data_IF_434078125125
#
_entry.id   IF_434078125125
#
_cell.length_a   1.000
_cell.length_b   1.000
_cell.length_c   1.000
_cell.angle_alpha   90.00
_cell.angle_beta   90.00
_cell.angle_gamma   90.00
#
_symmetry.space_group_name_H-M   'P 1'
#
loop_
_entity.id
_entity.type
_entity.pdbx_description
1 polymer ?
#
# COMPACT_ATOMS: atom_id res chain seq x y z
N UNK A 1 7.32 12.57 16.65
CA UNK A 1 8.45 11.54 17.61
C UNK A 1 8.52 10.08 16.93
N UNK A 2 9.70 10.33 16.36
CA UNK A 2 9.99 9.01 15.29
C UNK A 2 11.28 7.58 15.86
N UNK A 3 10.67 6.31 15.61
CA UNK A 3 11.87 5.34 15.98
C UNK A 3 13.27 5.51 15.19
N UNK A 4 14.20 5.45 15.63
CA UNK A 4 15.45 5.40 15.45
C UNK A 4 15.57 3.84 14.91
N UNK A 5 16.50 3.98 14.15
CA UNK A 5 17.18 2.65 13.83
C UNK A 5 17.19 1.26 14.24
N UNK A 6 17.73 1.53 15.64
CA UNK A 6 17.68 0.97 16.96
C UNK A 6 17.16 0.24 17.80
N UNK A 7 16.11 1.30 18.03
CA UNK A 7 14.56 1.45 18.38
C UNK A 7 13.67 0.74 17.33
N UNK A 8 13.66 0.88 16.10
CA UNK A 8 12.77 0.12 15.00
C UNK A 8 13.21 -1.85 15.39
N UNK A 9 14.66 -2.00 15.53
CA UNK A 9 15.05 -3.14 15.84
C UNK A 9 14.94 -3.81 16.83
N UNK A 10 15.40 -2.85 18.18
CA UNK A 10 14.17 -3.02 19.60
C UNK A 10 12.65 -4.10 19.25
N UNK A 11 12.05 -2.82 19.03
CA UNK A 11 10.73 -2.93 18.49
C UNK A 11 9.86 -4.40 18.05
N UNK A 12 10.82 -4.87 16.91
CA UNK A 12 10.58 -5.78 16.05
C UNK A 12 11.17 -7.24 16.86
N UNK A 13 12.22 -7.06 17.79
CA UNK A 13 12.20 -8.09 18.32
C UNK A 13 11.42 -8.34 19.61
N UNK A 14 11.09 -7.63 19.80
CA UNK A 14 9.75 -7.63 20.99
C UNK A 14 8.75 -7.51 20.60
N UNK A 15 8.79 -7.80 19.30
CA UNK A 15 7.08 -7.95 18.75
C UNK A 15 6.59 -7.08 18.74
N UNK A 16 6.29 -5.86 19.12
CA UNK A 16 5.57 -4.83 18.81
C UNK A 16 5.59 -4.19 17.27
N UNK A 17 6.76 -4.47 16.52
CA UNK A 17 6.50 -4.22 15.38
C UNK A 17 6.72 -5.42 14.33
N UNK A 18 5.43 -5.61 13.86
CA UNK A 18 5.58 -6.66 12.60
C UNK A 18 5.87 -6.22 11.30
N UNK A 19 7.37 -6.99 10.95
CA UNK A 19 7.91 -6.59 9.46
C UNK A 19 8.15 -8.26 8.90
N UNK A 20 7.52 -8.73 8.02
CA UNK A 20 8.19 -10.13 7.39
C UNK A 20 7.70 -9.91 5.96
N UNK A 21 9.19 -10.26 5.44
CA UNK A 21 10.32 -10.48 6.32
C UNK A 21 11.03 -9.38 6.46
N UNK A 22 11.90 -9.37 7.56
CA UNK A 22 12.82 -8.52 8.58
C UNK A 22 14.10 -8.86 7.88
N UNK A 23 14.89 -7.70 7.73
CA UNK A 23 16.49 -7.51 7.12
C UNK A 23 17.21 -6.61 8.00
N UNK A 24 17.92 -6.56 8.71
CA UNK A 24 18.90 -5.46 9.57
C UNK A 24 19.53 -5.13 8.69
N UNK A 25 20.03 -5.44 7.42
CA UNK A 25 20.56 -4.38 5.82
C UNK A 25 19.77 -3.40 5.63
N UNK A 26 18.49 -3.24 5.59
CA UNK A 26 17.07 -2.80 5.18
C UNK A 26 17.01 -1.48 6.59
N UNK A 27 17.81 -1.37 7.46
CA UNK A 27 17.39 -0.32 8.54
C UNK A 27 17.86 1.15 7.68
N UNK A 28 17.95 1.94 8.05
CA UNK A 28 17.70 3.70 7.89
C UNK A 28 17.96 4.21 9.52
N UNK A 29 18.48 5.08 9.10
CA UNK A 29 18.81 5.98 10.78
C UNK A 29 17.43 6.21 11.53
N UNK A 30 16.74 6.14 10.66
CA UNK A 30 14.90 6.32 11.11
C UNK A 30 13.72 5.94 10.54
N UNK A 31 14.11 4.87 9.26
CA UNK A 31 13.63 4.62 8.95
C UNK A 31 13.42 3.00 8.41
N UNK A 32 13.01 2.04 8.23
CA UNK A 32 13.19 0.78 7.43
C UNK A 32 12.87 0.99 5.94
N UNK A 33 13.55 0.29 5.01
CA UNK A 33 13.46 -0.27 3.31
C UNK A 33 12.15 -1.16 3.12
N UNK A 34 11.09 -1.14 2.51
CA UNK A 34 10.32 -2.15 2.07
C UNK A 34 10.48 -2.36 0.61
N UNK A 35 10.23 -3.45 0.10
CA UNK A 35 10.43 -4.16 -1.16
C UNK A 35 9.17 -4.08 -1.99
N UNK A 36 9.63 -3.57 -3.76
CA UNK A 36 8.41 -4.18 -4.26
C UNK A 36 7.84 -5.83 -4.39
N UNK A 37 6.67 -6.11 -4.65
CA UNK A 37 5.97 -7.32 -4.20
C UNK A 37 6.37 -7.59 -6.36
N UNK A 38 5.42 -8.59 -6.64
CA UNK A 38 5.32 -9.05 -7.68
C UNK A 38 3.60 -8.93 -8.34
N UNK A 39 2.96 -8.50 -7.33
CA UNK A 39 1.30 -8.34 -8.07
C UNK A 39 1.09 -6.91 -8.39
N UNK A 40 0.91 -6.52 -9.29
CA UNK A 40 0.16 -5.19 -9.90
C UNK A 40 -1.52 -5.17 -10.04
N UNK A 41 -2.16 -4.24 -9.99
CA UNK A 41 -3.29 -4.35 -10.46
C UNK A 41 -3.49 -2.86 -11.60
N UNK A 42 -3.66 -3.44 -12.59
CA UNK A 42 -3.49 -1.98 -13.65
C UNK A 42 -4.75 -1.64 -14.09
N UNK A 43 -5.27 -0.67 -14.29
CA UNK A 43 -6.75 -0.27 -15.26
C UNK A 43 -6.96 -0.12 -16.70
N UNK A 44 -8.24 -1.00 -16.88
CA UNK A 44 -8.14 -1.15 -18.51
C UNK A 44 -9.41 0.02 -19.21
N UNK A 45 -8.19 0.89 -19.50
CA UNK A 45 -8.49 2.54 -19.97
C UNK A 45 -9.54 2.85 -21.03
N UNK A 46 -10.16 1.41 -21.71
CA UNK A 46 -10.82 1.71 -22.65
C UNK A 46 -12.51 1.00 -22.58
N UNK A 47 -12.71 0.46 -21.10
CA UNK A 47 -13.40 -0.05 -20.53
C UNK A 47 -14.56 0.49 -19.80
N UNK A 48 -13.78 1.62 -19.51
CA UNK A 48 -15.07 2.66 -18.59
C UNK A 48 -14.71 3.91 -18.97
N UNK A 49 -16.10 4.42 -19.31
CA UNK A 49 -15.74 5.30 -19.51
C UNK A 49 -15.48 7.27 -19.23
N UNK A 50 -16.02 6.81 -17.32
CA UNK A 50 -15.79 7.64 -16.65
C UNK A 50 -15.95 7.21 -15.22
N UNK A 51 -15.16 7.48 -14.05
CA UNK A 51 -15.12 6.96 -12.65
C UNK A 51 -16.14 7.98 -11.77
N UNK A 52 -16.79 7.82 -11.79
CA UNK A 52 -18.39 8.18 -10.48
C UNK A 52 -18.69 7.43 -9.52
N UNK A 53 -18.06 7.95 -8.41
CA UNK A 53 -18.28 7.02 -7.19
C UNK A 53 -19.65 6.61 -6.55
N UNK A 54 -20.29 8.37 -7.01
CA UNK A 54 -21.45 8.70 -5.86
C UNK A 54 -22.37 7.83 -6.88
N UNK A 55 -21.94 7.07 -8.11
CA UNK A 55 -22.92 6.16 -8.83
C UNK A 55 -22.10 5.07 -8.58
N UNK A 56 -21.15 4.81 -7.78
CA UNK A 56 -20.41 3.22 -7.65
C UNK A 56 -20.01 3.07 -8.66
N UNK A 57 -19.46 3.41 -9.94
CA UNK A 57 -18.90 2.98 -11.17
C UNK A 57 -17.67 3.31 -11.13
N UNK A 58 -16.40 2.22 -11.03
CA UNK A 58 -14.91 2.56 -10.90
C UNK A 58 -14.50 1.49 -12.09
N UNK A 59 -13.02 1.87 -12.45
CA UNK A 59 -12.33 1.02 -13.50
C UNK A 59 -12.78 -0.35 -13.35
N UNK A 60 -12.40 -1.02 -14.31
CA UNK A 60 -12.21 -2.53 -14.41
C UNK A 60 -10.78 -2.52 -14.47
N UNK A 61 -10.56 -3.64 -13.53
CA UNK A 61 -9.04 -3.76 -13.56
C UNK A 61 -8.68 -5.23 -13.50
N UNK A 62 -7.60 -5.12 -13.95
CA UNK A 62 -6.76 -7.11 -14.36
C UNK A 62 -5.68 -6.84 -12.88
N UNK A 63 -5.13 -8.26 -12.67
CA UNK A 63 -4.11 -7.92 -11.99
C UNK A 63 -3.17 -8.85 -12.72
N UNK A 64 -1.83 -8.36 -12.61
CA UNK A 64 -0.75 -8.52 -13.36
C UNK A 64 0.38 -9.64 -12.70
N UNK A 65 1.07 -10.73 -12.61
CA UNK A 65 2.17 -11.22 -11.78
C UNK A 65 3.26 -10.95 -12.81
N UNK A 66 3.99 -10.53 -11.95
CA UNK A 66 5.38 -10.53 -12.36
C UNK A 66 6.63 -11.74 -11.99
N UNK A 67 6.97 -12.10 -13.11
CA UNK A 67 8.23 -13.31 -11.95
C UNK A 67 8.91 -12.99 -11.79
N UNK A 68 10.23 -13.55 -10.48
CA UNK A 68 11.22 -13.14 -9.67
C UNK A 68 12.48 -13.10 -10.93
N UNK A 69 12.64 -11.97 -11.13
CA UNK A 69 13.94 -11.93 -12.34
C UNK A 69 13.49 -11.14 -13.73
N UNK A 70 12.13 -10.78 -13.77
CA UNK A 70 11.14 -9.72 -14.72
C UNK A 70 11.27 -8.77 -14.43
N UNK A 71 10.32 -7.88 -15.81
CA UNK A 71 9.90 -6.37 -15.32
C UNK A 71 8.83 -6.27 -15.67
N UNK A 72 8.40 -5.31 -15.08
CA UNK A 72 6.71 -4.67 -15.00
C UNK A 72 7.54 -3.12 -15.53
N UNK A 73 7.13 -2.43 -16.86
CA UNK A 73 7.52 -1.26 -17.27
C UNK A 73 6.20 -0.08 -16.90
N UNK A 74 6.13 0.28 -16.62
CA UNK A 74 5.45 1.73 -15.75
C UNK A 74 5.65 2.58 -16.51
N UNK A 75 4.28 2.98 -17.72
CA UNK A 75 4.61 3.83 -18.81
C UNK A 75 4.33 5.69 -18.44
N UNK A 76 4.89 6.61 -18.83
CA UNK A 76 4.54 8.03 -18.22
C UNK A 76 3.25 8.35 -18.23
N UNK A 77 2.42 8.81 -17.27
CA UNK A 77 1.22 8.91 -17.15
C UNK A 77 0.07 8.38 -16.40
N UNK A 78 0.98 7.13 -16.37
CA UNK A 78 0.43 5.70 -15.95
C UNK A 78 -0.03 5.43 -14.25
N UNK A 79 -1.02 5.58 -14.01
CA UNK A 79 -1.08 4.73 -12.17
C UNK A 79 -1.83 3.74 -12.03
N UNK A 80 -1.45 2.85 -11.30
CA UNK A 80 -1.33 1.47 -11.05
C UNK A 80 -1.22 1.50 -9.68
N UNK A 81 -1.69 0.22 -8.93
CA UNK A 81 -1.24 -0.42 -7.88
C UNK A 81 -0.13 -1.52 -8.00
N UNK A 82 0.69 -1.28 -7.38
CA UNK A 82 1.55 -2.24 -6.74
C UNK A 82 1.62 -2.35 -5.58
N UNK A 83 2.08 -3.77 -5.02
CA UNK A 83 2.09 -4.29 -3.36
C UNK A 83 3.61 -4.02 -2.88
N UNK A 84 3.72 -4.25 -1.66
CA UNK A 84 5.22 -4.29 -0.88
C UNK A 84 5.08 -6.10 -0.80
N UNK A 85 6.73 -6.19 -0.68
CA UNK A 85 6.55 -7.66 -0.57
C UNK A 85 6.45 -7.87 0.64
N UNK A 86 7.00 -7.03 1.54
CA UNK A 86 6.75 -6.95 3.22
C UNK A 86 5.16 -7.20 3.66
N UNK A 87 5.09 -7.60 4.73
CA UNK A 87 3.82 -7.73 5.53
C UNK A 87 4.38 -7.03 6.89
N UNK A 88 3.60 -5.59 7.08
CA UNK A 88 3.90 -4.97 8.52
C UNK A 88 2.62 -5.04 9.17
N UNK A 89 2.97 -4.12 10.07
CA UNK A 89 2.05 -3.32 11.05
C UNK A 89 2.55 -3.43 12.83
N UNK A 90 1.41 -2.86 13.43
CA UNK A 90 1.87 -2.76 14.84
C UNK A 90 0.50 -2.25 15.29
N UNK A 91 0.31 -2.82 16.92
CA UNK A 91 -1.00 -2.28 17.65
C UNK A 91 0.20 -1.15 18.47
N UNK A 92 1.03 -0.39 18.68
CA UNK A 92 1.42 0.49 19.01
C UNK A 92 1.46 1.71 18.32
N UNK A 93 2.34 1.54 17.26
CA UNK A 93 2.79 2.77 16.26
C UNK A 93 1.80 2.84 15.20
N UNK A 94 1.77 4.15 15.21
CA UNK A 94 1.22 4.91 13.80
C UNK A 94 2.40 4.42 12.02
N UNK A 95 2.39 3.80 11.25
CA UNK A 95 3.11 3.72 10.42
C UNK A 95 2.67 4.70 9.49
N UNK A 96 4.22 5.59 8.75
CA UNK A 96 4.14 6.01 7.14
C UNK A 96 4.98 5.90 6.41
N UNK A 97 4.24 4.79 5.32
CA UNK A 97 5.12 4.76 3.89
C UNK A 97 5.21 6.49 3.25
N UNK A 98 6.48 6.09 2.75
CA UNK A 98 7.40 7.09 2.20
C UNK A 98 7.88 7.00 1.04
N UNK A 99 8.13 7.47 -0.07
CA UNK A 99 8.65 7.46 -0.97
C UNK A 99 10.34 7.30 -0.75
N UNK A 100 11.22 6.56 -1.57
CA UNK A 100 13.27 6.87 -1.37
C UNK A 100 12.88 8.23 -2.77
N UNK A 101 14.13 8.89 -1.87
CA UNK A 101 14.48 10.00 -2.62
C UNK A 101 14.59 9.62 -3.94
N UNK A 102 15.55 9.18 -4.24
CA UNK A 102 16.01 8.32 -5.35
C UNK A 102 15.18 8.11 -6.72
N UNK A 103 14.15 7.52 -6.12
CA UNK A 103 12.71 6.98 -7.09
C UNK A 103 12.50 8.40 -7.07
N UNK A 104 11.87 9.35 -6.20
CA UNK A 104 11.33 10.25 -6.42
C UNK A 104 11.93 11.47 -7.74
N UNK A 105 13.44 11.42 -7.45
CA UNK A 105 13.72 12.04 -8.39
C UNK A 105 13.92 11.94 -9.61
N UNK A 106 13.64 10.37 -10.35
CA UNK A 106 13.07 9.90 -11.30
C UNK A 106 12.01 9.65 -12.09
N UNK A 107 10.90 10.49 -11.01
CA UNK A 107 9.83 10.78 -11.46
C UNK A 107 8.59 9.48 -10.65
N UNK A 108 9.17 8.67 -9.96
CA UNK A 108 7.95 7.76 -9.19
C UNK A 108 7.29 8.38 -8.26
N UNK A 109 6.35 7.98 -8.08
CA UNK A 109 5.50 8.16 -7.04
C UNK A 109 5.15 7.02 -6.56
N UNK A 110 4.93 6.70 -5.05
CA UNK A 110 4.60 5.46 -4.45
C UNK A 110 3.06 5.66 -3.15
N UNK A 111 3.05 6.64 -3.24
CA UNK A 111 1.23 6.80 -2.76
C UNK A 111 1.35 8.42 -3.14
N UNK A 112 -0.24 8.80 -3.64
CA UNK A 112 -0.63 9.51 -4.13
C UNK A 112 -2.21 10.35 -3.37
N UNK A 113 -1.99 10.18 -1.57
CA UNK A 113 -2.17 10.76 -0.60
C UNK A 113 -2.58 9.96 0.94
N UNK A 114 -2.58 8.58 0.51
CA UNK A 114 -3.04 7.90 1.85
C UNK A 114 -1.61 6.58 2.34
N UNK A 115 -0.63 7.33 2.86
CA UNK A 115 0.65 6.80 3.46
C UNK A 115 0.46 6.43 4.77
N UNK A 116 -0.71 6.71 5.39
CA UNK A 116 -0.98 6.23 6.91
C UNK A 116 -1.51 4.78 7.00
N UNK A 117 -0.71 3.30 7.75
CA UNK A 117 -0.97 2.17 8.58
C UNK A 117 -1.24 2.67 9.84
N UNK A 118 -2.64 2.46 9.89
CA UNK A 118 -3.40 2.55 11.62
C UNK A 118 -2.77 1.86 12.57
N UNK A 119 -2.84 1.83 13.14
CA UNK A 119 -2.62 1.14 14.67
C UNK A 119 -3.73 -0.53 14.71
N UNK A 120 -2.86 -1.79 14.68
CA UNK A 120 -3.49 -3.04 14.30
C UNK A 120 -3.97 -3.50 12.99
N UNK A 121 -3.73 -2.36 12.29
CA UNK A 121 -3.59 -2.89 10.81
C UNK A 121 -2.36 -3.50 10.31
N UNK A 122 -2.43 -4.59 9.97
CA UNK A 122 -1.21 -5.57 9.10
C UNK A 122 -1.29 -6.38 7.87
N UNK A 123 -0.59 -5.91 7.15
CA UNK A 123 -0.99 -6.03 5.46
C UNK A 123 0.81 -5.99 4.71
N UNK A 124 0.15 -6.58 3.48
CA UNK A 124 1.04 -5.70 2.21
C UNK A 124 0.17 -4.42 1.92
N UNK A 125 1.11 -3.70 2.19
CA UNK A 125 0.55 -1.90 1.74
C UNK A 125 0.31 -2.25 0.31
N UNK A 126 -0.97 -1.71 -0.27
CA UNK A 126 -0.97 -1.19 -1.66
C UNK A 126 0.00 0.14 -1.69
N UNK A 127 0.54 0.12 -3.06
CA UNK A 127 1.25 1.04 -3.52
C UNK A 127 0.96 2.10 -4.36
N UNK A 128 0.54 3.21 -4.33
CA UNK A 128 -0.37 3.87 -5.51
C UNK A 128 1.19 4.35 -6.87
N UNK A 129 1.47 3.39 -7.53
CA UNK A 129 2.43 3.81 -7.82
C UNK A 129 2.12 4.61 -9.30
N UNK A 130 3.17 5.64 -9.43
CA UNK A 130 2.59 6.74 -10.65
C UNK A 130 3.98 7.20 -11.61
N UNK A 131 4.42 6.98 -12.39
CA UNK A 131 5.48 7.33 -13.19
C UNK A 131 5.09 9.15 -14.02
N UNK A 132 5.56 9.93 -13.06
CA UNK A 132 5.66 11.69 -13.33
C UNK A 132 6.57 11.76 -14.76
N UNK A 133 7.57 10.76 -15.00
CA UNK A 133 8.79 11.06 -16.32
C UNK A 133 7.89 10.95 -17.26
N UNK A 134 8.73 11.71 -18.44
CA UNK A 134 8.96 11.62 -19.52
C UNK A 134 8.95 10.06 -20.47
N UNK A 135 10.17 9.29 -19.72
CA UNK A 135 10.07 8.01 -19.92
C UNK A 135 10.01 7.02 -19.55
N UNK A 136 9.54 5.53 -19.72
CA UNK A 136 9.17 4.63 -19.04
C UNK A 136 10.00 4.90 -17.77
N UNK A 137 9.87 3.69 -16.86
CA UNK A 137 10.13 3.76 -15.55
C UNK A 137 10.40 1.82 -15.38
N UNK A 138 11.43 1.08 -15.27
CA UNK A 138 11.08 -0.11 -15.18
C UNK A 138 11.11 -0.57 -13.51
N UNK A 139 10.50 -1.52 -13.29
CA UNK A 139 9.78 -1.95 -11.61
C UNK A 139 10.28 -2.91 -11.74
N UNK A 140 11.07 -4.14 -10.42
CA UNK A 140 11.55 -5.33 -10.36
C UNK A 140 11.13 -5.72 -9.01
N UNK A 141 9.78 -6.56 -9.35
CA UNK A 141 9.78 -7.30 -7.77
C UNK A 141 10.85 -8.17 -7.25
N UNK A 142 11.21 -7.45 -5.68
CA UNK A 142 12.40 -7.06 -4.55
C UNK A 142 13.13 -6.00 -4.67
N UNK A 143 12.81 -5.11 -5.81
CA UNK A 143 13.49 -3.96 -5.66
C UNK A 143 12.80 -2.76 -4.02
N UNK A 144 14.23 -2.52 -3.70
CA UNK A 144 13.69 -0.97 -2.44
C UNK A 144 13.05 -0.66 -3.23
N UNK A 145 11.75 0.24 -2.61
CA UNK A 145 11.00 0.93 -3.21
C UNK A 145 10.47 2.01 -2.35
N UNK A 146 9.76 1.90 -1.43
CA UNK A 146 9.13 2.90 -0.43
C UNK A 146 10.17 2.77 1.36
N UNK A 147 10.21 3.39 2.36
CA UNK A 147 10.58 3.09 3.77
C UNK A 147 9.20 3.88 4.52
N UNK A 148 9.29 3.01 5.69
CA UNK A 148 8.68 3.02 6.53
C UNK A 148 9.23 3.64 7.91
N UNK A 149 8.36 4.90 8.30
CA UNK A 149 8.62 5.55 9.40
C UNK A 149 7.73 5.14 10.77
N UNK A 150 8.01 5.29 11.94
CA UNK A 150 6.76 4.48 13.11
C UNK A 150 7.24 5.55 14.08
N UNK A 151 5.81 5.92 14.31
CA UNK A 151 5.52 6.93 15.08
C UNK A 151 5.00 6.50 16.95
N UNK A 152 4.88 6.64 17.51
CA UNK A 152 4.32 6.04 18.93
C UNK A 152 3.21 7.29 19.22
N UNK A 153 2.16 6.93 19.62
CA UNK A 153 1.13 7.48 20.00
C UNK A 153 0.98 8.29 21.43
N UNK A 154 0.72 9.25 21.58
CA UNK A 154 0.23 9.64 22.83
C UNK A 154 -0.10 9.22 23.94
N UNK A 155 -1.57 7.96 23.63
CA UNK A 155 -2.32 7.16 24.49
C UNK A 155 -2.78 6.00 23.43
N UNK A 156 -3.41 4.56 23.95
CA UNK A 156 -4.13 4.09 23.56
C UNK A 156 -5.01 4.02 22.55
N UNK A 157 -5.44 3.77 21.59
CA UNK A 157 -6.64 3.85 20.54
C UNK A 157 -8.00 3.11 21.15
N UNK A 158 -8.83 4.01 21.30
CA UNK A 158 -10.41 3.19 21.31
C UNK A 158 -10.67 2.45 20.69
N UNK A 159 -10.39 2.11 19.29
CA UNK A 159 -10.60 1.57 18.03
C UNK A 159 -9.56 1.14 17.12
N UNK A 160 -9.73 -0.32 17.37
CA UNK A 160 -8.54 -0.79 16.42
C UNK A 160 -9.05 -1.18 14.99
N UNK A 161 -7.84 -0.77 14.08
CA UNK A 161 -8.50 -0.90 12.47
C UNK A 161 -8.51 -2.80 12.45
N UNK A 162 -8.27 -3.78 12.94
CA UNK A 162 -8.73 -4.88 13.16
C UNK A 162 -10.39 -4.62 13.20
N UNK A 163 -10.99 -4.46 14.01
CA UNK A 163 -12.79 -4.00 14.02
C UNK A 163 -13.02 -3.53 12.82
N UNK A 164 -12.56 -2.53 12.07
CA UNK A 164 -13.01 -1.25 10.92
C UNK A 164 -12.10 -1.35 9.73
N UNK A 165 -11.11 -2.18 9.39
CA UNK A 165 -10.43 -2.02 8.37
C UNK A 165 -11.42 -2.98 7.04
N UNK A 166 -11.48 -2.29 5.69
CA UNK A 166 -11.73 -2.46 4.41
C UNK A 166 -10.81 -3.56 4.20
N UNK A 167 -9.55 -3.94 4.40
CA UNK A 167 -8.44 -4.21 3.48
C UNK A 167 -8.05 -5.28 4.03
N UNK A 168 -8.44 -5.54 5.42
CA UNK A 168 -7.85 -6.80 7.07
C UNK A 168 -7.73 -8.06 6.38
N UNK A 169 -8.49 -8.66 5.55
CA UNK A 169 -8.66 -9.98 4.99
C UNK A 169 -7.82 -10.32 3.69
N UNK A 170 -8.52 -9.16 2.84
CA UNK A 170 -7.44 -9.44 0.98
C UNK A 170 -7.24 -8.36 1.13
N UNK A 171 -5.98 -8.11 0.87
CA UNK A 171 -4.89 -6.74 0.68
C UNK A 171 -5.18 -6.60 -1.07
N UNK A 172 -4.98 -7.72 -1.83
CA UNK A 172 -4.65 -7.63 -2.96
C UNK A 172 -5.42 -7.10 -4.09
N UNK A 173 -6.24 -6.59 -3.78
CA UNK A 173 -7.53 -6.02 -4.15
C UNK A 173 -7.46 -4.54 -4.77
N UNK A 174 -8.39 -3.79 -6.05
CA UNK A 174 -8.69 -2.91 -5.95
C UNK A 174 -9.35 -2.14 -5.11
N UNK A 175 -10.31 -1.04 -5.32
CA UNK A 175 -11.20 -0.09 -4.84
C UNK A 175 -12.03 -1.07 -4.21
N UNK A 176 -12.28 -1.08 -2.58
CA UNK A 176 -13.37 -1.92 -1.98
C UNK A 176 -14.44 -0.97 -1.39
N UNK A 177 -15.68 -1.17 -1.99
CA UNK A 177 -16.90 0.15 -1.53
C UNK A 177 -16.60 -0.15 0.30
N UNK A 178 -17.39 1.06 0.84
CA UNK A 178 -17.53 0.89 2.23
C UNK A 178 -18.95 -0.26 2.41
N UNK A 179 -18.99 -0.41 3.90
CA UNK A 179 -19.80 -1.68 4.13
C UNK A 179 -21.12 -0.83 4.59
N UNK A 180 -20.99 0.79 4.69
CA UNK A 180 -22.22 1.64 4.89
C UNK A 180 -21.79 2.88 4.62
N UNK A 181 -23.16 3.32 4.44
CA UNK A 181 -23.48 5.15 4.06
C UNK A 181 -23.45 5.29 2.35
N UNK A 182 -23.41 6.71 2.13
CA UNK A 182 -23.99 6.83 0.61
C UNK A 182 -22.91 6.32 -0.38
N UNK A 183 -21.89 5.76 -0.36
CA UNK A 183 -20.56 5.04 -1.14
C UNK A 183 -20.66 3.86 -0.94
N UNK A 184 -21.92 3.04 -0.24
CA UNK A 184 -21.62 1.31 0.09
C UNK A 184 -22.69 0.82 -1.30
N UNK A 185 -22.06 -0.40 -1.39
CA UNK A 185 -22.44 -0.85 -2.57
C UNK A 185 -23.96 -1.04 -2.29
N UNK A 186 -25.11 -0.95 -2.77
CA UNK A 186 -26.86 -1.31 -2.66
C UNK A 186 -27.12 -3.16 -2.85
N UNK A 187 -27.17 -3.74 -2.07
CA UNK A 187 -27.67 -4.43 -1.99
C UNK A 187 -28.67 -4.94 -3.63
N UNK A 188 -28.27 -5.47 -4.34
CA UNK A 188 -29.27 -6.05 -5.42
C UNK A 188 -30.33 -6.43 -4.60
N UNK A 189 -31.23 -5.95 -4.29
CA UNK A 189 -32.60 -7.15 -4.28
C UNK A 189 -32.92 -7.81 -5.10
N UNK A 190 -32.23 -9.09 -5.20
CA UNK A 190 -33.26 -10.02 -5.86
C UNK A 190 -34.65 -10.11 -6.12
N UNK A 191 -35.33 -9.48 -7.40
CA UNK A 191 -36.67 -9.84 -7.36
C UNK A 191 -37.30 -11.62 -7.86
N UNK A 192 -37.49 -11.89 -6.42
CA UNK A 192 -37.91 -13.54 -6.73
C UNK A 192 -38.67 -13.19 -7.93
N UNK A 193 -38.56 -14.31 -8.84
CA UNK A 193 -39.08 -14.91 -9.84
C UNK A 193 -40.90 -15.43 -9.11
#
# INVERSE_FOLDING_TARGET
MFLADIDIHAEVKNGHIVLEPFDTKRLQPATYDIRLGNTFIVNDSHSTKAIDPAKGIYPNTQTVEVKDGEEFVLHPGVSILGYSKERFGSDKYLIEVNGKSSLARIGLIVHNSASIVNPGHYLNIALELCNLNNVPIVLRPGMEIAQLTFSPLSNTTKRSYKQTGRYHQNNFVGYVPPKSGPLARKKKTKKGT
#
